data_IF_191498462439
#
_entry.id   IF_191498462439
#
_cell.length_a   1.000
_cell.length_b   1.000
_cell.length_c   1.000
_cell.angle_alpha   90.00
_cell.angle_beta   90.00
_cell.angle_gamma   90.00
#
_symmetry.space_group_name_H-M   'P 1'
#
loop_
_entity.id
_entity.type
_entity.pdbx_description
1 polymer ?
#
# COMPACT_ATOMS: atom_id res chain seq x y z
N UNK A 1 49.87 -44.29 -8.82
CA UNK A 1 49.86 -42.99 -9.38
C UNK A 1 48.22 -43.10 -9.50
N UNK A 2 47.82 -41.90 -7.80
CA UNK A 2 46.72 -41.82 -8.19
C UNK A 2 46.09 -40.17 -8.82
N UNK A 3 45.31 -40.30 -10.06
CA UNK A 3 45.18 -38.94 -11.12
C UNK A 3 44.22 -38.39 -10.16
N UNK A 4 44.50 -37.44 -9.37
CA UNK A 4 42.90 -36.23 -8.46
C UNK A 4 42.34 -35.47 -9.54
N UNK A 5 41.46 -35.80 -9.62
CA UNK A 5 40.20 -35.00 -10.77
C UNK A 5 39.71 -33.85 -9.62
N UNK A 6 40.23 -31.97 -9.69
CA UNK A 6 39.60 -30.98 -9.03
C UNK A 6 38.60 -31.21 -9.56
N UNK A 7 37.42 -31.47 -8.80
CA UNK A 7 35.81 -31.10 -9.54
C UNK A 7 36.10 -29.05 -8.65
N UNK A 8 36.15 -28.52 -9.74
CA UNK A 8 35.34 -26.90 -9.44
C UNK A 8 33.88 -26.70 -9.29
N UNK A 9 33.72 -26.58 -8.35
CA UNK A 9 32.14 -26.42 -8.13
C UNK A 9 31.96 -24.93 -8.06
N UNK A 10 31.16 -24.16 -9.75
CA UNK A 10 30.81 -23.01 -9.50
C UNK A 10 30.24 -22.45 -8.44
N UNK A 11 29.72 -22.24 -7.36
CA UNK A 11 29.02 -21.43 -7.05
C UNK A 11 28.76 -20.47 -7.63
N UNK A 12 27.64 -20.09 -8.42
CA UNK A 12 27.06 -18.92 -8.77
C UNK A 12 26.62 -18.39 -7.50
N UNK A 13 26.91 -17.30 -6.83
CA UNK A 13 26.77 -16.46 -6.39
C UNK A 13 25.54 -15.52 -6.97
N UNK A 14 24.34 -15.69 -6.87
CA UNK A 14 23.64 -15.18 -7.40
C UNK A 14 23.13 -13.74 -6.21
N UNK A 15 23.76 -12.90 -7.03
CA UNK A 15 23.99 -11.32 -6.24
C UNK A 15 22.54 -10.92 -6.74
N UNK A 16 21.83 -10.66 -5.25
CA UNK A 16 20.22 -10.46 -5.25
C UNK A 16 20.60 -8.67 -5.57
N UNK A 17 20.41 -8.15 -6.86
CA UNK A 17 20.53 -6.87 -6.97
C UNK A 17 19.18 -6.29 -5.87
N UNK A 18 19.81 -5.75 -4.88
CA UNK A 18 18.42 -4.87 -4.43
C UNK A 18 17.89 -4.16 -4.94
N UNK A 19 17.17 -4.44 -5.94
CA UNK A 19 16.35 -3.21 -6.70
C UNK A 19 15.54 -2.01 -5.66
N UNK A 20 16.03 -0.79 -6.25
CA UNK A 20 15.60 0.25 -4.84
C UNK A 20 14.56 0.21 -5.19
N UNK A 21 13.83 0.03 -3.93
CA UNK A 21 12.11 0.64 -4.01
C UNK A 21 12.45 2.02 -4.65
N UNK A 22 11.37 1.35 -5.17
CA UNK A 22 10.67 2.69 -6.12
C UNK A 22 10.18 4.34 -5.39
N UNK A 23 11.48 4.64 -5.77
CA UNK A 23 11.46 6.22 -4.94
C UNK A 23 10.92 7.37 -6.12
N UNK A 24 10.26 8.17 -6.05
CA UNK A 24 9.68 8.92 -7.03
C UNK A 24 8.74 9.13 -8.27
N UNK A 25 8.06 10.49 -8.59
CA UNK A 25 7.48 10.42 -9.46
C UNK A 25 6.11 9.85 -9.85
N UNK A 26 5.21 10.47 -9.12
CA UNK A 26 4.65 12.02 -9.23
C UNK A 26 3.04 12.21 -8.72
N UNK A 27 3.38 12.86 -7.43
CA UNK A 27 2.53 13.92 -7.21
C UNK A 27 2.76 14.73 -8.36
N UNK A 28 2.13 14.61 -9.81
CA UNK A 28 2.04 15.52 -10.76
C UNK A 28 0.70 16.63 -10.02
N UNK A 29 1.38 18.11 -10.51
CA UNK A 29 0.32 19.02 -10.48
C UNK A 29 -0.63 18.94 -11.79
N UNK A 30 -1.87 18.02 -11.67
CA UNK A 30 -2.94 17.83 -12.87
C UNK A 30 -3.05 19.45 -13.19
N UNK A 31 -3.54 19.15 -14.09
CA UNK A 31 -3.91 20.77 -14.94
C UNK A 31 -4.85 21.32 -14.16
N UNK A 32 -5.34 23.12 -13.94
CA UNK A 32 -5.68 23.86 -12.71
C UNK A 32 -6.92 23.68 -13.58
N UNK A 33 -7.70 22.71 -14.89
CA UNK A 33 -8.84 23.12 -15.05
C UNK A 33 -9.66 22.21 -15.00
N UNK A 34 -9.42 20.76 -13.95
CA UNK A 34 -10.62 20.24 -13.43
C UNK A 34 -11.76 20.57 -12.52
N UNK A 35 -13.05 20.11 -12.45
CA UNK A 35 -13.71 20.99 -11.77
C UNK A 35 -13.45 20.95 -9.99
N UNK A 36 -12.81 21.37 -9.21
CA UNK A 36 -12.40 21.04 -8.09
C UNK A 36 -14.00 21.00 -7.12
N UNK A 37 -13.82 19.98 -7.04
CA UNK A 37 -15.71 19.70 -6.05
C UNK A 37 -14.08 20.21 -4.67
N UNK A 38 -14.80 21.29 -4.13
CA UNK A 38 -13.61 21.43 -2.70
C UNK A 38 -12.17 20.44 -2.04
N UNK A 39 -11.49 20.35 -2.32
CA UNK A 39 -10.62 19.67 -1.47
C UNK A 39 -9.91 18.51 -1.94
N UNK A 40 -10.43 18.15 -3.19
CA UNK A 40 -9.89 16.52 -3.91
C UNK A 40 -8.61 17.00 -4.58
N UNK A 41 -7.49 16.07 -3.72
CA UNK A 41 -6.20 16.24 -4.76
C UNK A 41 -5.92 15.00 -5.34
N UNK A 42 -5.63 14.64 -6.82
CA UNK A 42 -4.86 14.32 -7.92
C UNK A 42 -3.72 13.55 -7.57
N UNK A 43 -3.51 12.11 -7.81
CA UNK A 43 -2.13 11.74 -7.67
C UNK A 43 -2.35 10.29 -9.11
N UNK A 44 -0.63 10.28 -9.56
CA UNK A 44 -0.93 9.53 -11.00
C UNK A 44 -0.85 7.99 -10.47
N UNK A 45 -0.72 7.53 -9.51
CA UNK A 45 -0.49 6.81 -8.60
C UNK A 45 -1.55 5.82 -7.49
N UNK A 46 -2.53 7.17 -6.57
CA UNK A 46 -2.63 6.67 -5.81
C UNK A 46 -4.21 7.35 -5.41
N UNK A 47 -4.97 6.43 -5.05
CA UNK A 47 -6.79 6.74 -4.35
C UNK A 47 -6.38 6.76 -3.29
N UNK A 48 -7.59 7.60 -2.35
CA UNK A 48 -8.10 7.08 -1.16
C UNK A 48 -7.86 8.52 0.16
N UNK A 49 -7.14 8.24 1.07
CA UNK A 49 -7.26 9.52 1.93
C UNK A 49 -6.36 9.41 3.25
N UNK A 50 -5.69 10.48 3.20
CA UNK A 50 -4.80 11.06 4.12
C UNK A 50 -5.04 12.03 5.43
N UNK A 51 -4.98 11.74 6.76
CA UNK A 51 -4.88 11.96 7.75
C UNK A 51 -3.49 12.86 7.81
N UNK A 52 -3.57 14.06 7.76
CA UNK A 52 -2.25 14.99 8.34
C UNK A 52 -2.41 15.98 9.68
N UNK A 53 -1.31 15.86 10.50
CA UNK A 53 -1.16 16.49 11.42
C UNK A 53 0.38 16.72 12.33
N UNK A 54 0.66 17.12 13.29
CA UNK A 54 1.63 18.09 13.65
C UNK A 54 2.56 15.98 14.23
N UNK A 55 3.61 16.45 13.59
CA UNK A 55 4.93 15.37 14.04
C UNK A 55 4.58 14.39 15.42
N UNK A 56 4.42 13.01 15.24
CA UNK A 56 4.48 12.42 16.44
C UNK A 56 2.83 12.21 16.96
N UNK A 57 1.95 12.62 15.97
CA UNK A 57 0.50 12.54 16.41
C UNK A 57 0.12 11.01 16.22
N UNK A 58 0.21 10.19 15.13
CA UNK A 58 0.00 9.07 14.97
C UNK A 58 0.39 7.92 16.03
N UNK A 59 0.01 6.96 16.42
CA UNK A 59 0.73 5.48 17.14
C UNK A 59 0.22 4.63 16.19
N UNK A 60 -1.04 4.56 15.47
CA UNK A 60 -1.55 3.64 14.45
C UNK A 60 -2.58 4.03 13.76
N UNK A 61 -2.58 3.24 12.35
CA UNK A 61 -3.34 3.67 11.58
C UNK A 61 -3.80 1.87 11.19
N UNK A 62 -5.14 1.81 10.97
CA UNK A 62 -6.03 0.48 10.61
C UNK A 62 -7.32 0.80 9.39
N UNK A 63 -6.87 -0.68 9.07
CA UNK A 63 -8.71 -0.79 8.62
C UNK A 63 -8.49 -2.09 8.20
N UNK A 64 -10.24 -2.71 7.97
CA UNK A 64 -10.87 -4.11 7.53
C UNK A 64 -11.23 -3.54 6.26
N UNK A 65 -11.13 -4.76 5.21
CA UNK A 65 -12.47 -4.29 4.33
C UNK A 65 -11.83 -5.72 3.57
N UNK A 66 -12.75 -6.00 2.91
CA UNK A 66 -13.35 -7.18 2.27
C UNK A 66 -11.98 -7.09 0.44
N UNK A 67 -11.18 -7.86 0.49
CA UNK A 67 -10.04 -7.86 -1.15
C UNK A 67 -10.64 -8.45 -1.86
N UNK A 68 -10.86 -7.56 -3.19
CA UNK A 68 -11.65 -7.13 -4.29
C UNK A 68 -11.21 -8.08 -5.14
N UNK A 69 -12.74 -8.83 -5.90
CA UNK A 69 -11.74 -9.67 -7.28
C UNK A 69 -11.92 -7.93 -7.80
N UNK A 70 -10.98 -8.76 -8.64
CA UNK A 70 -10.21 -7.12 -9.66
C UNK A 70 -10.81 -7.75 -11.37
N UNK A 71 -10.72 -6.83 -12.31
CA UNK A 71 -10.79 -7.39 -13.64
C UNK A 71 -10.38 -6.37 -14.50
N UNK A 72 -10.07 -6.81 -15.68
CA UNK A 72 -9.26 -6.09 -16.72
C UNK A 72 -10.34 -4.91 -16.77
N UNK A 73 -10.23 -3.61 -17.24
CA UNK A 73 -10.88 -2.31 -17.70
C UNK A 73 -11.52 -3.12 -18.88
N UNK A 74 -12.72 -2.52 -19.36
CA UNK A 74 -13.21 -2.22 -20.77
C UNK A 74 -12.45 -1.69 -21.87
N UNK A 75 -12.69 -2.24 -22.94
CA UNK A 75 -11.85 -1.68 -24.34
C UNK A 75 -9.74 -1.92 -23.81
N UNK A 76 -9.64 -2.43 -22.81
CA UNK A 76 -8.19 -2.61 -22.68
C UNK A 76 -7.85 -4.36 -23.48
N UNK A 77 -6.22 -4.09 -23.96
CA UNK A 77 -5.88 -5.45 -24.03
C UNK A 77 -5.99 -6.35 -23.31
N UNK A 78 -5.74 -7.68 -24.02
CA UNK A 78 -5.38 -8.80 -22.50
C UNK A 78 -4.00 -8.66 -22.29
N UNK A 79 -3.44 -8.86 -20.98
CA UNK A 79 -2.53 -8.85 -20.08
C UNK A 79 -3.16 -8.84 -18.80
N UNK A 80 -1.95 -8.16 -18.00
CA UNK A 80 -1.92 -8.43 -16.48
C UNK A 80 -2.43 -7.28 -15.73
N UNK A 81 -3.35 -6.80 -15.08
CA UNK A 81 -3.71 -5.86 -14.58
C UNK A 81 -3.26 -6.01 -12.69
N UNK A 82 -3.15 -4.87 -12.12
CA UNK A 82 -3.03 -5.19 -10.56
C UNK A 82 -3.24 -3.84 -10.47
N UNK A 83 -4.01 -3.48 -8.73
CA UNK A 83 -3.80 -2.80 -7.89
C UNK A 83 -3.39 -3.08 -6.44
N UNK A 84 -3.24 -2.22 -5.66
CA UNK A 84 -2.62 -2.60 -4.28
C UNK A 84 -3.54 -2.03 -3.26
N UNK A 85 -3.70 -2.51 -2.56
CA UNK A 85 -4.83 -1.95 -1.20
C UNK A 85 -4.21 -1.91 0.09
N UNK A 86 -3.31 -0.75 0.77
CA UNK A 86 -2.40 -0.96 1.87
C UNK A 86 -2.76 0.46 2.63
N UNK A 87 -2.54 0.25 3.84
CA UNK A 87 -2.81 1.43 4.90
C UNK A 87 -1.15 1.74 5.20
N UNK A 88 -0.70 3.23 5.84
CA UNK A 88 0.23 3.36 6.25
C UNK A 88 0.74 4.64 6.96
N UNK A 89 1.70 4.67 7.84
CA UNK A 89 2.27 5.99 8.58
C UNK A 89 3.16 6.72 7.92
N UNK A 90 3.28 8.02 7.45
CA UNK A 90 4.21 8.47 6.48
C UNK A 90 4.11 8.29 5.35
N UNK A 91 5.04 9.02 4.60
CA UNK A 91 5.26 9.27 3.28
C UNK A 91 4.33 10.08 2.43
N UNK A 92 3.20 10.46 2.99
CA UNK A 92 2.74 12.26 2.27
C UNK A 92 3.58 13.05 2.50
N UNK A 93 2.99 13.76 3.77
CA UNK A 93 4.22 14.61 4.00
C UNK A 93 5.64 14.75 4.64
N UNK A 94 5.71 13.25 5.06
CA UNK A 94 7.08 13.37 6.12
C UNK A 94 7.52 12.08 5.18
N UNK A 95 8.37 12.70 3.95
CA UNK A 95 9.01 11.62 2.88
C UNK A 95 9.71 10.88 2.97
N UNK A 96 10.63 10.77 4.11
CA UNK A 96 11.95 10.51 5.06
C UNK A 96 11.83 9.03 4.99
N UNK A 97 10.69 8.35 6.10
CA UNK A 97 10.32 7.36 5.93
C UNK A 97 8.71 6.75 5.68
N UNK A 98 8.34 5.80 5.71
CA UNK A 98 7.15 5.29 5.56
C UNK A 98 7.17 4.28 6.26
N UNK A 99 6.03 3.52 6.88
CA UNK A 99 6.27 1.93 6.91
C UNK A 99 4.17 1.65 6.30
N UNK A 100 4.53 0.54 5.59
CA UNK A 100 3.31 -0.04 5.24
C UNK A 100 2.60 -1.52 5.11
N UNK A 101 1.01 -2.05 5.52
CA UNK A 101 0.91 -2.89 5.17
C UNK A 101 -0.01 -3.15 3.84
N UNK A 102 -0.24 -3.93 3.26
CA UNK A 102 -0.92 -4.24 2.02
C UNK A 102 -1.01 -5.36 1.52
N UNK A 103 -1.75 -4.88 0.53
CA UNK A 103 -2.50 -6.88 -0.45
C UNK A 103 -2.11 -6.49 -1.78
N UNK A 104 -1.25 -6.99 -2.50
CA UNK A 104 -1.24 -6.66 -4.43
C UNK A 104 -2.50 -8.01 -4.61
N UNK A 105 -3.05 -7.49 -5.20
CA UNK A 105 -4.15 -7.97 -6.29
C UNK A 105 -3.81 -7.92 -7.88
N UNK A 106 -3.13 -9.18 -8.24
CA UNK A 106 -3.30 -9.37 -9.87
C UNK A 106 -4.12 -10.31 -10.81
N UNK A 107 -4.53 -9.97 -11.66
CA UNK A 107 -5.57 -10.53 -12.62
C UNK A 107 -4.76 -10.34 -13.86
N UNK A 108 -4.40 -12.30 -14.52
CA UNK A 108 -4.15 -12.37 -15.79
C UNK A 108 -4.74 -13.53 -16.31
N UNK A 109 -4.29 -14.24 -17.64
CA UNK A 109 -5.00 -15.00 -18.02
C UNK A 109 -5.01 -16.40 -17.20
N UNK A 110 -4.31 -16.71 -16.16
CA UNK A 110 -4.81 -17.93 -14.93
C UNK A 110 -5.88 -17.47 -14.06
N UNK A 111 -6.08 -16.10 -13.62
CA UNK A 111 -7.06 -15.68 -12.92
C UNK A 111 -7.04 -14.56 -11.83
N UNK A 112 -7.55 -14.47 -10.84
CA UNK A 112 -7.22 -13.82 -9.54
C UNK A 112 -6.19 -13.65 -8.81
N UNK A 113 -4.82 -13.50 -8.43
CA UNK A 113 -4.61 -13.54 -7.23
C UNK A 113 -3.88 -12.71 -6.44
N UNK A 114 -3.82 -12.90 -5.06
CA UNK A 114 -3.54 -12.09 -3.90
C UNK A 114 -2.64 -12.27 -3.52
N UNK A 115 -1.87 -11.52 -2.95
CA UNK A 115 -0.47 -11.48 -2.15
C UNK A 115 -0.07 -9.90 -0.85
N UNK A 116 -0.19 -10.61 0.24
CA UNK A 116 0.16 -9.64 1.27
C UNK A 116 1.77 -9.76 1.21
N UNK A 117 2.08 -8.01 1.86
CA UNK A 117 2.83 -7.79 1.90
C UNK A 117 3.66 -6.39 3.18
N UNK A 118 4.52 -6.20 3.79
CA UNK A 118 5.16 -5.01 4.42
C UNK A 118 5.75 -4.75 3.58
N UNK A 119 6.11 -3.25 3.51
CA UNK A 119 7.47 -2.08 3.15
C UNK A 119 7.28 -1.15 4.26
N UNK A 120 8.63 -0.39 4.53
CA UNK A 120 9.43 0.19 5.34
C UNK A 120 10.01 0.92 3.83
N UNK A 121 9.93 2.36 4.11
CA UNK A 121 11.37 2.92 2.94
C UNK A 121 12.00 4.00 4.24
N UNK A 122 12.94 4.12 3.79
CA UNK A 122 13.80 3.54 2.51
C UNK A 122 14.57 2.21 2.41
N UNK A 123 13.44 1.11 2.84
CA UNK A 123 13.87 -0.32 2.91
C UNK A 123 13.13 -1.10 1.71
N UNK A 124 12.81 -2.04 1.55
CA UNK A 124 12.79 -3.42 0.88
C UNK A 124 11.00 -3.67 1.06
N UNK A 125 10.17 -3.86 0.08
CA UNK A 125 8.93 -4.34 0.23
C UNK A 125 9.15 -5.86 0.36
N UNK A 126 8.48 -6.89 1.09
CA UNK A 126 8.52 -8.02 1.58
C UNK A 126 7.19 -8.35 1.37
N UNK A 127 7.49 -9.63 0.16
CA UNK A 127 5.66 -10.40 0.34
C UNK A 127 5.74 -11.78 1.35
N UNK A 128 4.55 -11.74 2.24
CA UNK A 128 4.42 -12.68 2.99
C UNK A 128 4.96 -14.33 2.24
N UNK A 129 5.31 -14.64 2.87
CA UNK A 129 6.07 -16.49 2.29
C UNK A 129 4.93 -17.57 2.44
N UNK A 130 4.09 -17.64 3.62
CA UNK A 130 2.78 -18.07 3.90
C UNK A 130 1.89 -16.71 3.67
N UNK A 131 0.83 -17.17 2.59
CA UNK A 131 0.02 -16.33 2.13
C UNK A 131 -1.75 -16.83 1.78
N UNK A 132 -2.40 -17.04 2.87
CA UNK A 132 -3.49 -17.54 2.32
C UNK A 132 -4.52 -16.22 2.36
N UNK A 133 -4.36 -15.42 1.68
CA UNK A 133 -4.89 -13.89 1.42
C UNK A 133 -5.64 -14.64 -0.14
N UNK A 134 -7.12 -14.04 -0.46
CA UNK A 134 -7.94 -14.31 -1.55
C UNK A 134 -8.69 -13.50 -2.15
N UNK A 135 -9.04 -13.30 -2.95
CA UNK A 135 -10.33 -12.40 -3.40
C UNK A 135 -11.58 -13.11 -2.45
N UNK A 136 -12.12 -12.00 -1.70
CA UNK A 136 -13.27 -12.12 -0.58
C UNK A 136 -13.05 -12.18 0.50
N UNK A 137 -11.47 -12.50 0.67
CA UNK A 137 -11.33 -12.81 2.36
C UNK A 137 -11.68 -11.10 2.59
N UNK A 138 -12.19 -11.28 4.64
CA UNK A 138 -11.91 -10.35 5.18
C UNK A 138 -10.75 -10.09 5.53
N UNK A 139 -9.68 -8.97 5.87
CA UNK A 139 -8.32 -8.87 6.05
C UNK A 139 -8.39 -7.14 6.87
N UNK A 140 -7.65 -7.33 7.71
CA UNK A 140 -7.21 -6.22 8.55
C UNK A 140 -6.31 -5.64 8.28
N UNK A 141 -5.92 -4.67 7.82
CA UNK A 141 -4.24 -4.20 8.04
C UNK A 141 -4.10 -3.31 8.81
N UNK A 142 -3.02 -3.25 9.38
CA UNK A 142 -2.26 -2.30 10.60
C UNK A 142 -0.90 -1.99 10.32
N UNK A 143 -0.65 -0.76 10.81
CA UNK A 143 0.72 0.26 11.14
C UNK A 143 0.82 0.45 12.37
N UNK A 144 1.64 -0.06 13.50
CA UNK A 144 1.82 0.05 14.73
C UNK A 144 3.36 0.98 15.43
N UNK A 145 3.45 1.96 15.66
CA UNK A 145 4.41 2.60 16.27
C UNK A 145 4.76 1.35 17.47
N UNK A 146 5.72 0.99 17.45
CA UNK A 146 6.93 0.84 18.40
C UNK A 146 7.63 1.36 19.23
N UNK A 147 8.45 2.25 19.17
CA UNK A 147 8.90 3.38 20.09
C UNK A 147 8.75 4.57 18.97
N UNK A 148 8.07 5.64 19.45
CA UNK A 148 7.79 6.92 19.13
C UNK A 148 8.93 8.06 19.02
N UNK A 149 10.12 7.54 19.87
CA UNK A 149 11.07 8.63 19.70
C UNK A 149 12.00 8.15 19.08
N UNK A 150 12.11 6.41 18.81
CA UNK A 150 13.03 6.02 17.64
C UNK A 150 12.23 5.88 16.41
N UNK A 151 10.86 6.77 16.40
CA UNK A 151 10.30 6.57 14.98
C UNK A 151 10.34 4.98 14.39
N UNK A 152 10.20 4.29 14.97
CA UNK A 152 9.94 2.97 14.37
C UNK A 152 8.62 2.11 14.54
N UNK A 153 8.03 1.39 13.55
CA UNK A 153 6.58 0.93 13.57
C UNK A 153 7.04 -0.62 12.92
N UNK A 154 5.86 -1.48 13.11
CA UNK A 154 5.62 -2.70 12.92
C UNK A 154 3.90 -2.52 12.13
N UNK A 155 4.02 -3.45 10.85
CA UNK A 155 3.14 -3.95 10.00
C UNK A 155 2.47 -4.94 10.40
N UNK A 156 0.75 -5.38 10.73
CA UNK A 156 0.27 -6.12 10.95
C UNK A 156 -0.58 -6.84 9.51
N UNK A 157 -0.91 -8.34 9.23
CA UNK A 157 -1.85 -8.38 8.01
C UNK A 157 -2.76 -9.66 8.88
N UNK A 158 -3.78 -9.68 9.48
CA UNK A 158 -4.71 -10.02 9.95
C UNK A 158 -5.78 -10.97 8.64
N UNK A 159 -5.98 -12.18 8.20
CA UNK A 159 -7.00 -12.63 7.67
C UNK A 159 -8.09 -12.87 8.36
N UNK A 160 -9.11 -12.59 8.64
CA UNK A 160 -10.04 -12.89 9.66
C UNK A 160 -11.20 -14.35 8.76
N UNK A 161 -10.79 -14.03 7.72
CA UNK A 161 -11.70 -15.41 6.88
C UNK A 161 -11.04 -16.27 7.76
N UNK A 162 -9.78 -16.68 7.31
CA UNK A 162 -8.72 -17.62 7.66
C UNK A 162 -8.25 -17.79 8.76
N UNK A 163 -8.89 -17.14 10.03
CA UNK A 163 -7.75 -16.87 11.12
C UNK A 163 -6.10 -17.01 11.25
N UNK A 164 -5.79 -16.34 10.16
CA UNK A 164 -4.48 -16.43 9.99
C UNK A 164 -3.85 -14.99 10.31
N UNK A 165 -2.59 -14.53 11.13
CA UNK A 165 -2.23 -13.18 11.15
C UNK A 165 -0.93 -13.71 10.53
N UNK A 166 -0.09 -12.52 10.16
CA UNK A 166 1.19 -12.75 10.13
C UNK A 166 1.79 -10.85 10.58
N UNK A 167 2.87 -10.78 11.20
CA UNK A 167 3.39 -9.11 11.24
C UNK A 167 5.09 -9.36 10.83
N UNK A 168 5.73 -8.05 10.28
CA UNK A 168 6.70 -7.93 9.65
C UNK A 168 7.59 -6.82 11.09
N UNK A 169 8.67 -6.88 11.30
CA UNK A 169 9.45 -6.49 11.15
C UNK A 169 9.82 -5.43 10.33
N UNK A 170 9.61 -4.02 10.43
CA UNK A 170 11.27 -2.85 10.49
C UNK A 170 10.63 -1.90 10.11
N UNK A 171 11.57 -0.81 11.30
CA UNK A 171 11.55 0.71 11.01
C UNK A 171 11.60 1.13 9.76
N UNK A 172 11.46 2.07 9.50
CA UNK A 172 11.88 2.67 8.17
C UNK A 172 13.57 2.52 8.36
N UNK A 173 14.15 2.84 7.37
CA UNK A 173 15.57 3.33 7.57
C UNK A 173 16.13 4.75 7.94
N UNK A 174 15.43 5.37 8.15
CA UNK A 174 15.14 6.70 8.90
C UNK A 174 14.21 6.60 9.64
N UNK A 175 14.26 7.76 10.72
CA UNK A 175 12.98 7.53 12.02
C UNK A 175 11.42 8.49 11.27
N UNK A 176 10.46 7.28 11.58
CA UNK A 176 9.01 7.98 10.90
C UNK A 176 8.79 9.28 11.45
N UNK A 177 8.12 10.29 11.14
CA UNK A 177 7.59 11.22 11.23
C UNK A 177 6.11 11.08 12.72
N UNK A 178 5.59 10.33 12.05
CA UNK A 178 4.19 9.75 12.56
C UNK A 178 3.32 11.07 12.47
N UNK A 179 3.44 11.37 11.36
CA UNK A 179 2.46 12.91 10.80
C UNK A 179 1.54 12.56 9.94
N UNK A 180 1.73 11.51 8.82
CA UNK A 180 0.39 11.13 7.82
C UNK A 180 0.07 9.79 8.13
N UNK A 181 -1.34 9.81 8.14
CA UNK A 181 -2.09 7.75 8.19
C UNK A 181 -2.60 8.08 7.11
N UNK A 182 -2.90 7.05 6.33
CA UNK A 182 -3.18 7.17 4.48
C UNK A 182 -4.03 5.58 4.47
N UNK A 183 -4.92 5.41 3.94
CA UNK A 183 -5.38 4.58 3.48
C UNK A 183 -5.60 4.72 2.09
N UNK A 184 -5.35 3.43 1.15
CA UNK A 184 -4.56 3.71 -0.07
C UNK A 184 -4.72 2.71 -1.02
N UNK A 185 -5.61 2.68 -1.89
CA UNK A 185 -5.52 1.96 -3.37
C UNK A 185 -4.28 2.55 -4.43
N UNK A 186 -3.47 1.65 -5.13
CA UNK A 186 -2.57 1.81 -5.21
C UNK A 186 -2.47 1.19 -6.88
N UNK A 187 -1.96 2.01 -8.11
CA UNK A 187 -1.54 1.43 -9.09
C UNK A 187 0.13 1.68 -8.98
N UNK A 188 0.81 -0.06 -8.70
CA UNK A 188 1.74 -0.04 -8.42
C UNK A 188 2.30 0.11 -9.71
N UNK A 189 3.68 0.45 -9.55
CA UNK A 189 4.79 0.42 -10.02
C UNK A 189 5.58 -1.11 -10.66
N UNK A 190 5.57 -1.28 -11.81
CA UNK A 190 6.22 -2.48 -12.56
C UNK A 190 6.93 -2.24 -13.68
N UNK A 191 8.58 -2.91 -13.23
CA UNK A 191 9.44 -2.45 -14.05
C UNK A 191 9.71 -1.25 -14.51
N UNK A 192 9.38 -0.24 -13.58
CA UNK A 192 10.04 1.41 -14.16
C UNK A 192 8.58 2.05 -14.47
N UNK A 193 7.71 1.78 -14.69
CA UNK A 193 6.23 2.01 -15.22
C UNK A 193 5.37 1.92 -14.38
N UNK A 194 4.13 2.50 -13.85
CA UNK A 194 2.96 2.46 -13.70
C UNK A 194 2.36 1.02 -14.14
N UNK A 195 2.25 -0.04 -13.86
CA UNK A 195 1.08 -1.18 -14.23
C UNK A 195 0.05 -0.70 -14.96
N UNK A 196 -0.53 -1.46 -15.70
CA UNK A 196 -1.98 -1.43 -16.37
C UNK A 196 -3.00 -1.44 -14.94
N UNK A 197 -3.49 -0.25 -14.74
CA UNK A 197 -4.70 -0.42 -13.61
C UNK A 197 -5.50 -1.14 -13.75
N UNK A 198 -6.11 -2.43 -12.60
CA UNK A 198 -6.97 -3.01 -12.65
C UNK A 198 -8.58 -2.40 -12.61
N UNK A 199 -9.76 -2.49 -12.88
CA UNK A 199 -10.86 -2.29 -12.15
C UNK A 199 -11.20 -2.94 -11.37
N UNK A 200 -11.12 -2.47 -9.91
CA UNK A 200 -11.00 -3.16 -8.31
C UNK A 200 -12.68 -2.72 -8.24
N UNK A 201 -13.72 -2.50 -9.01
CA UNK A 201 -15.42 -1.67 -9.29
C UNK A 201 -14.80 -1.11 -7.17
N UNK A 202 -14.96 -1.58 -6.13
CA UNK A 202 -14.65 -0.55 -4.80
C UNK A 202 -13.79 -1.48 -4.18
N UNK A 203 -13.06 -0.56 -3.57
CA UNK A 203 -13.09 -1.16 -2.09
C UNK A 203 -13.08 0.19 -0.95
N UNK A 204 -13.59 -0.81 0.24
CA UNK A 204 -14.14 -0.02 1.10
C UNK A 204 -13.12 -0.53 2.74
N UNK A 205 -12.42 0.44 2.81
CA UNK A 205 -11.54 0.55 3.79
C UNK A 205 -13.03 0.67 4.83
N UNK A 206 -13.11 -0.33 5.61
CA UNK A 206 -14.20 -0.89 7.06
C UNK A 206 -13.49 -0.03 8.44
N UNK A 207 -14.16 0.37 8.66
CA UNK A 207 -13.87 0.46 10.62
C UNK A 207 -12.30 1.05 10.29
N UNK A 208 -12.22 1.99 9.64
CA UNK A 208 -10.97 2.54 9.63
C UNK A 208 -10.60 3.34 10.60
N UNK A 209 -9.04 3.60 11.33
CA UNK A 209 -8.95 4.28 12.73
C UNK A 209 -7.59 4.93 12.77
N UNK A 210 -7.15 5.71 13.25
CA UNK A 210 -5.72 5.85 13.84
C UNK A 210 -6.16 5.66 15.42
N UNK A 211 -4.62 5.71 16.00
CA UNK A 211 -4.90 6.02 17.53
C UNK A 211 -3.87 7.08 17.35
N UNK A 212 -4.30 8.42 18.58
CA UNK A 212 -3.60 9.44 18.54
C UNK A 212 -2.36 9.11 19.58
N UNK A 213 -1.34 9.93 20.00
CA UNK A 213 -0.57 10.01 20.81
C UNK A 213 -0.83 9.82 22.41
N UNK A 214 -2.39 10.28 22.36
CA UNK A 214 -2.80 10.62 23.62
C UNK A 214 -3.45 9.16 23.65
N UNK A 215 -3.78 8.23 23.18
CA UNK A 215 -4.47 7.11 23.58
C UNK A 215 -5.65 7.21 22.39
N UNK A 216 -6.62 7.86 22.54
CA UNK A 216 -7.36 8.57 21.78
C UNK A 216 -7.76 7.65 20.06
N UNK A 217 -8.93 7.25 19.85
CA UNK A 217 -8.99 6.72 18.50
C UNK A 217 -9.79 7.30 17.91
N UNK A 218 -9.40 8.24 16.75
CA UNK A 218 -10.10 8.41 15.67
C UNK A 218 -10.10 8.26 14.19
N UNK A 219 -11.71 8.31 13.73
CA UNK A 219 -11.68 7.96 11.91
C UNK A 219 -11.11 8.80 11.59
N UNK A 220 -11.24 8.79 9.90
CA UNK A 220 -10.72 9.55 8.74
C UNK A 220 -11.50 10.89 8.77
N UNK A 221 -12.39 11.34 9.47
CA UNK A 221 -12.52 12.59 9.37
C UNK A 221 -12.42 13.98 9.31
N UNK A 222 -12.12 14.41 8.59
CA UNK A 222 -10.92 15.70 8.19
C UNK A 222 -9.72 14.94 7.14
N UNK A 223 -9.91 13.80 7.21
CA UNK A 223 -8.83 13.48 6.05
C UNK A 223 -9.17 13.83 4.16
N UNK A 224 -8.04 14.52 3.82
CA UNK A 224 -7.81 14.88 2.34
C UNK A 224 -8.01 13.91 1.65
N UNK A 225 -9.34 13.75 0.68
CA UNK A 225 -9.50 12.52 -0.57
C UNK A 225 -8.16 12.59 -1.59
N UNK A 226 -7.75 11.89 -1.99
CA UNK A 226 -6.92 11.61 -2.97
C UNK A 226 -7.61 10.59 -3.91
N UNK A 227 -7.62 11.52 -5.44
CA UNK A 227 -7.87 10.28 -6.94
C UNK A 227 -6.92 9.94 -7.84
N UNK A 228 -7.06 9.03 -8.29
CA UNK A 228 -5.97 8.78 -9.06
C UNK A 228 -6.43 9.47 -10.62
N UNK A 229 -5.27 9.92 -10.96
CA UNK A 229 -5.81 10.60 -12.69
C UNK A 229 -4.34 10.20 -13.56
N UNK A 230 -5.01 9.69 -14.80
CA UNK A 230 -4.16 8.87 -15.87
C UNK A 230 -4.18 10.00 -17.48
N UNK A 231 -4.71 10.72 -17.35
CA UNK A 231 -5.33 11.58 -18.65
C UNK A 231 -6.88 12.01 -18.20
N UNK A 232 -7.31 11.04 -17.22
CA UNK A 232 -8.57 10.91 -16.77
C UNK A 232 -8.37 10.85 -15.46
N UNK A 233 -9.91 10.64 -15.11
CA UNK A 233 -9.99 10.59 -13.60
C UNK A 233 -10.43 8.84 -13.99
N UNK A 234 -9.68 8.75 -12.52
CA UNK A 234 -9.63 6.74 -12.80
C UNK A 234 -10.91 6.61 -11.26
N UNK A 235 -10.96 6.95 -10.96
CA UNK A 235 -11.07 7.00 -9.25
C UNK A 235 -12.06 8.31 -7.89
N UNK A 236 -13.06 7.84 -7.57
CA UNK A 236 -13.93 8.58 -6.92
C UNK A 236 -13.74 7.67 -5.45
N UNK A 237 -13.68 9.39 -4.87
CA UNK A 237 -13.54 8.98 -2.90
C UNK A 237 -14.03 9.72 -2.20
N UNK A 238 -14.83 8.89 -1.27
CA UNK A 238 -15.61 8.64 -0.37
C UNK A 238 -15.27 8.65 1.13
N UNK A 239 -15.05 9.66 2.02
CA UNK A 239 -14.13 9.75 3.41
C UNK A 239 -15.39 9.90 4.08
N UNK A 240 -15.66 8.98 5.20
CA UNK A 240 -16.82 9.73 6.48
C UNK A 240 -15.99 9.05 8.23
N UNK A 241 -16.68 9.20 9.10
CA UNK A 241 -16.44 9.09 10.37
C UNK A 241 -15.41 7.49 10.62
N UNK A 242 -15.02 6.50 9.78
CA UNK A 242 -15.08 5.35 9.99
C UNK A 242 -15.06 4.68 9.06
N UNK A 243 -15.02 5.17 7.44
CA UNK A 243 -14.10 4.71 6.42
C UNK A 243 -14.34 5.47 5.64
N UNK A 244 -13.29 4.84 4.68
CA UNK A 244 -12.53 5.23 2.90
C UNK A 244 -13.15 4.26 2.25
N UNK A 245 -13.87 5.14 1.47
CA UNK A 245 -14.45 4.41 0.59
C UNK A 245 -13.34 4.79 -1.11
N UNK A 246 -12.85 4.45 -2.12
CA UNK A 246 -12.30 3.76 -3.25
C UNK A 246 -13.36 3.65 -4.38
N UNK A 247 -13.55 4.10 -5.18
CA UNK A 247 -14.71 3.37 -6.53
C UNK A 247 -13.79 3.60 -8.08
N UNK A 248 -13.73 2.69 -8.62
CA UNK A 248 -13.18 2.39 -10.06
C UNK A 248 -13.99 3.37 -10.64
N UNK A 249 -13.38 4.07 -11.62
CA UNK A 249 -14.38 4.79 -12.53
C UNK A 249 -14.28 4.28 -14.32
#
# INVERSE_FOLDING_TARGET
MMCSTLVLVFLSASAAFALPSSHEQFIASVPSDIPVTAFTQYSANWAGAVLNAPAGTFRDVRATFTVPTIHKPVDQPDGEYSASIWVGLDGDTCWGASVRSGVDIVVNASGVHAQGWFAAHPGIRTFLRSNPVHAGDRVTLRVEMRDAAAGTAHAFLDNLTTRWTSNGPRAAGAPLCAQDAVWVVENPARDGALAPFADFTTVLFDTANVTLATGERVGPEGARPIEMYQGRVLTDVAVKPSSVRVTYL
#
